data_IF_598834229489
#
_entry.id   IF_598834229489
#
_cell.length_a   1.000
_cell.length_b   1.000
_cell.length_c   1.000
_cell.angle_alpha   90.00
_cell.angle_beta   90.00
_cell.angle_gamma   90.00
#
_symmetry.space_group_name_H-M   'P 1'
#
loop_
_entity.id
_entity.type
_entity.pdbx_description
1 polymer ?
#
# COMPACT_ATOMS: atom_id res chain seq x y z
N UNK A 1 21.12 1.76 0.02
CA UNK A 1 20.16 1.82 1.41
C UNK A 1 18.54 2.22 0.72
N UNK A 2 17.61 1.33 1.34
CA UNK A 2 16.21 1.53 0.29
C UNK A 2 15.59 2.60 1.23
N UNK A 3 15.02 3.25 0.41
CA UNK A 3 14.70 4.77 0.76
C UNK A 3 12.80 4.35 0.43
N UNK A 4 12.06 3.44 0.03
CA UNK A 4 10.30 3.32 0.14
C UNK A 4 10.41 1.67 -1.00
N UNK A 5 9.56 1.40 -0.48
CA UNK A 5 8.69 0.42 -1.63
C UNK A 5 7.54 0.66 -2.35
N UNK A 6 7.20 0.13 -3.24
CA UNK A 6 6.58 -0.13 -4.29
C UNK A 6 5.58 -1.51 -3.90
N UNK A 7 4.24 -1.72 -3.56
CA UNK A 7 3.67 -2.87 -3.35
C UNK A 7 2.44 -2.95 -4.05
N UNK A 8 2.09 -4.03 -5.02
CA UNK A 8 1.45 -4.16 -6.15
C UNK A 8 0.51 -5.07 -5.83
N UNK A 9 -0.43 -5.53 -5.97
CA UNK A 9 -1.58 -5.77 -5.95
C UNK A 9 -2.27 -5.50 -5.27
N UNK A 10 -2.51 -4.74 -4.46
CA UNK A 10 -3.63 -4.36 -3.13
C UNK A 10 -5.07 -4.48 -3.54
N UNK A 11 -5.39 -4.22 -4.47
CA UNK A 11 -6.73 -4.94 -5.16
C UNK A 11 -7.26 -6.40 -4.26
N UNK A 12 -6.33 -7.01 -4.76
CA UNK A 12 -6.38 -8.48 -4.82
C UNK A 12 -5.96 -8.98 -3.16
N UNK A 13 -6.95 -8.83 -2.23
CA UNK A 13 -7.47 -10.50 -0.79
C UNK A 13 -6.74 -9.09 0.25
N UNK A 14 -7.90 -8.93 1.19
CA UNK A 14 -7.10 -8.80 2.54
C UNK A 14 -5.91 -9.01 3.00
N UNK A 15 -5.16 -7.80 2.78
CA UNK A 15 -3.94 -7.47 3.25
C UNK A 15 -3.35 -6.12 3.63
N UNK A 16 -4.64 -5.42 4.01
CA UNK A 16 -4.17 -4.49 4.59
C UNK A 16 -2.84 -4.44 5.36
N UNK A 17 -3.32 -5.41 6.42
CA UNK A 17 -2.21 -5.87 7.62
C UNK A 17 -0.74 -5.43 6.34
N UNK A 18 -0.32 -6.08 5.64
CA UNK A 18 1.19 -5.78 4.92
C UNK A 18 1.39 -4.52 5.17
N UNK A 19 0.96 -3.54 4.59
CA UNK A 19 1.72 -2.05 4.62
C UNK A 19 2.24 -1.84 6.23
N UNK A 20 1.32 -2.10 7.31
CA UNK A 20 1.74 -2.11 8.35
C UNK A 20 3.22 -3.04 8.93
N UNK A 21 3.21 -4.28 8.70
CA UNK A 21 4.11 -5.06 8.55
C UNK A 21 5.50 -4.84 8.27
N UNK A 22 5.20 -4.03 6.80
CA UNK A 22 6.42 -3.60 5.77
C UNK A 22 7.00 -2.33 7.11
N UNK A 23 6.24 -1.86 7.59
CA UNK A 23 6.82 -0.51 7.52
C UNK A 23 7.25 -0.83 9.44
N UNK A 24 6.85 -1.54 10.23
CA UNK A 24 6.92 -2.16 11.39
C UNK A 24 8.65 -2.71 11.64
N UNK A 25 8.77 -3.85 10.67
CA UNK A 25 9.77 -4.39 10.62
C UNK A 25 11.04 -4.00 9.94
N UNK A 26 10.45 -3.46 8.47
CA UNK A 26 11.77 -2.87 7.82
C UNK A 26 12.07 -1.21 8.39
N UNK A 27 10.94 -0.28 8.48
CA UNK A 27 11.12 1.00 8.69
C UNK A 27 11.12 1.89 7.67
N UNK A 28 11.42 1.15 6.67
CA UNK A 28 10.90 1.82 5.21
C UNK A 28 9.21 1.93 4.73
N UNK A 29 8.89 3.34 4.23
CA UNK A 29 8.12 3.56 3.85
C UNK A 29 7.16 3.20 2.52
N UNK A 30 6.08 3.04 2.34
CA UNK A 30 5.15 2.31 1.32
C UNK A 30 5.09 3.94 0.44
N UNK A 31 5.18 3.75 -0.84
CA UNK A 31 5.37 5.24 -1.62
C UNK A 31 3.85 5.13 -2.55
N UNK A 32 4.01 3.99 -3.11
CA UNK A 32 3.40 3.56 -3.97
C UNK A 32 2.58 2.52 -4.43
N UNK A 33 0.98 2.27 -4.61
CA UNK A 33 0.24 1.12 -4.47
C UNK A 33 -0.30 0.92 -6.00
N UNK A 34 -0.63 -0.41 -6.38
CA UNK A 34 -0.83 -1.18 -7.51
C UNK A 34 -2.23 -1.56 -7.00
N UNK A 35 -3.40 -1.27 -7.88
CA UNK A 35 -4.64 -0.91 -7.58
C UNK A 35 -5.30 -2.14 -8.35
N UNK A 36 -4.40 -2.60 -9.36
CA UNK A 36 -5.21 -3.69 -10.83
C UNK A 36 -3.82 -3.93 -11.65
N UNK A 37 -4.32 -4.54 -12.76
CA UNK A 37 -3.76 -4.84 -14.12
C UNK A 37 -2.79 -3.47 -14.74
N UNK A 38 -3.64 -2.65 -14.67
CA UNK A 38 -3.28 -1.87 -15.63
C UNK A 38 -1.85 -0.51 -15.53
N UNK A 39 -1.51 0.11 -16.39
CA UNK A 39 -0.17 1.50 -16.07
C UNK A 39 -1.04 2.44 -15.25
N UNK A 40 -2.19 2.56 -15.61
CA UNK A 40 -2.83 3.64 -14.51
C UNK A 40 -3.00 3.02 -13.30
N UNK A 41 -3.54 2.23 -12.91
CA UNK A 41 -3.60 1.70 -11.40
C UNK A 41 -2.10 1.70 -10.38
N UNK A 42 -1.43 1.99 -10.63
CA UNK A 42 -0.48 2.32 -10.46
C UNK A 42 -0.49 3.96 -9.08
N UNK A 43 -0.79 4.31 -7.85
CA UNK A 43 -1.06 5.48 -7.96
C UNK A 43 -0.07 5.87 -6.63
N UNK A 44 -0.16 6.57 -5.91
CA UNK A 44 0.93 7.38 -4.68
C UNK A 44 0.13 6.46 -3.66
N UNK A 45 0.97 6.00 -2.59
CA UNK A 45 0.42 5.71 -1.02
C UNK A 45 0.14 6.69 -0.05
N UNK A 46 -1.67 6.70 0.28
CA UNK A 46 -1.81 7.84 0.69
C UNK A 46 -2.90 6.73 1.85
N UNK A 47 -1.76 7.14 2.76
CA UNK A 47 -2.52 6.30 4.65
C UNK A 47 -4.21 6.68 4.73
N UNK A 48 -4.29 7.57 4.77
CA UNK A 48 -5.49 8.39 5.26
C UNK A 48 -6.52 7.36 4.57
N UNK A 49 -6.25 8.05 2.98
CA UNK A 49 -7.39 6.90 1.97
C UNK A 49 -7.58 5.34 2.54
N UNK A 50 -6.21 4.99 2.77
CA UNK A 50 -5.87 3.63 3.33
C UNK A 50 -6.79 2.78 4.30
N UNK A 51 -6.67 4.06 5.67
CA UNK A 51 -7.49 3.67 6.31
C UNK A 51 -8.70 3.67 6.88
N UNK A 52 -8.89 4.80 5.87
CA UNK A 52 -10.63 4.81 5.47
C UNK A 52 -11.22 3.72 4.89
N UNK A 53 -10.61 3.10 3.67
CA UNK A 53 -11.12 2.02 2.59
C UNK A 53 -10.71 0.86 4.08
N UNK A 54 -9.99 0.84 4.87
CA UNK A 54 -10.13 -0.16 6.13
C UNK A 54 -11.07 -0.46 7.03
N UNK A 55 -11.98 0.87 7.50
CA UNK A 55 -12.58 0.73 8.01
C UNK A 55 -14.03 1.00 8.09
N UNK A 56 -14.27 1.51 6.67
CA UNK A 56 -15.45 1.72 5.49
C UNK A 56 -16.63 2.38 5.81
N UNK A 57 -16.43 3.56 6.33
CA UNK A 57 -17.46 4.69 5.94
C UNK A 57 -17.30 5.18 4.75
#
# INVERSE_FOLDING_TARGET
>A
EVTGVVLTKLDGSAKGGIVFAIETELGIPVKLVGLGESIGDLVAFDPDEFVDALFGE
#
